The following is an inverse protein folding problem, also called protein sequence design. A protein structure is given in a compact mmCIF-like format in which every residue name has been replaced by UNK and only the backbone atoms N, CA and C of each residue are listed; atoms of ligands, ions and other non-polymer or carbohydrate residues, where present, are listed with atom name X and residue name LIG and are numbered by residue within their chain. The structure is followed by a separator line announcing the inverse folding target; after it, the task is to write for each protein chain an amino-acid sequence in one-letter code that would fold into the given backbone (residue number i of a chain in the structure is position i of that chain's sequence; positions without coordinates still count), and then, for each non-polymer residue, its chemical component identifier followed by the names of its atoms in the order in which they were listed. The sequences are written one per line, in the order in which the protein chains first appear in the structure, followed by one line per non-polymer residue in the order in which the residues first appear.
data_IF_571262831320
#
_entry.id   IF_571262831320
#
_cell.length_a   1.000
_cell.length_b   1.000
_cell.length_c   1.000
_cell.angle_alpha   90.00
_cell.angle_beta   90.00
_cell.angle_gamma   90.00
#
_symmetry.space_group_name_H-M   'P 1'
#
loop_
_entity.id
_entity.type
_entity.pdbx_description
1 polymer ?
#
# COMPACT_ATOMS: atom_id res chain seq x y z
N UNK A 1 26.37 7.69 17.77
CA UNK A 1 24.89 7.70 16.94
C UNK A 1 25.78 7.58 15.97
N UNK A 2 24.58 6.74 15.40
CA UNK A 2 25.07 6.67 13.45
C UNK A 2 24.09 7.46 13.31
N UNK A 3 25.29 8.48 12.29
CA UNK A 3 24.63 9.72 11.24
C UNK A 3 23.32 9.36 10.36
N UNK A 4 22.73 9.54 10.84
CA UNK A 4 21.22 9.12 9.52
C UNK A 4 21.52 10.00 8.53
N UNK A 5 21.29 8.97 7.71
CA UNK A 5 21.55 9.14 6.17
C UNK A 5 20.79 9.97 5.85
N UNK A 6 20.73 11.30 5.57
CA UNK A 6 19.96 12.28 5.18
C UNK A 6 18.97 11.44 4.02
N UNK A 7 17.63 12.39 4.07
CA UNK A 7 16.92 11.72 2.77
C UNK A 7 16.24 12.00 1.93
N UNK A 8 16.75 11.25 1.10
CA UNK A 8 16.22 11.77 -0.75
C UNK A 8 15.40 11.36 -1.18
N UNK A 9 14.76 9.98 -1.07
CA UNK A 9 13.39 9.89 -1.90
C UNK A 9 12.35 9.54 -0.96
N UNK A 10 10.77 9.58 -1.35
CA UNK A 10 9.55 9.23 -0.41
C UNK A 10 8.80 8.34 -1.40
N UNK A 11 8.80 6.82 -0.85
CA UNK A 11 7.61 6.01 -1.50
C UNK A 11 6.61 5.72 -0.77
N UNK A 12 5.21 5.85 -1.54
CA UNK A 12 4.24 5.53 -0.93
C UNK A 12 3.48 4.40 -0.97
N UNK A 13 2.92 3.78 -0.15
CA UNK A 13 1.88 2.61 -0.45
C UNK A 13 0.73 3.17 -1.30
N UNK A 14 0.11 2.60 -1.57
CA UNK A 14 -1.37 3.13 -2.56
C UNK A 14 -3.04 3.34 -1.62
N UNK A 15 -3.26 1.86 -1.13
CA UNK A 15 -4.61 1.76 -0.27
C UNK A 15 -4.26 1.93 1.49
N UNK A 16 -5.29 2.86 1.48
CA UNK A 16 -4.95 3.52 2.84
C UNK A 16 -3.78 4.72 3.26
N UNK A 17 -3.23 5.08 2.11
CA UNK A 17 -1.66 6.00 2.52
C UNK A 17 -2.07 6.92 1.39
N UNK A 18 -2.56 6.46 -0.08
CA UNK A 18 -2.83 7.92 -0.92
C UNK A 18 -4.30 7.52 -1.13
N UNK A 19 -4.97 7.23 -0.91
CA UNK A 19 -6.57 6.46 -0.98
C UNK A 19 -7.24 5.71 -0.12
N UNK A 20 -8.46 6.80 0.96
CA UNK A 20 -8.79 5.87 1.63
C UNK A 20 -9.80 4.15 1.35
N UNK A 21 -9.31 3.52 0.80
CA UNK A 21 -10.23 2.21 0.28
C UNK A 21 -10.34 1.03 1.09
N UNK A 22 -10.69 1.47 2.74
CA UNK A 22 -10.29 0.46 3.18
C UNK A 22 -11.56 -0.38 3.01
N UNK A 23 -12.95 1.13 3.62
CA UNK A 23 -14.21 0.44 3.09
C UNK A 23 -14.17 -0.60 2.47
N UNK A 24 -13.99 -0.12 1.10
CA UNK A 24 -14.07 -0.87 -0.30
C UNK A 24 -13.76 -2.16 0.19
N UNK A 25 -12.41 -2.23 0.32
CA UNK A 25 -11.53 -3.72 0.62
C UNK A 25 -12.62 -4.85 1.40
N UNK A 26 -12.91 -4.14 2.64
CA UNK A 26 -13.80 -5.12 3.60
C UNK A 26 -14.56 -5.31 2.86
N UNK A 27 -15.89 -4.68 1.94
CA UNK A 27 -17.13 -4.94 1.73
C UNK A 27 -16.73 -5.70 0.55
N UNK A 28 -15.55 -5.90 -0.73
CA UNK A 28 -15.13 -6.61 -1.69
C UNK A 28 -15.36 -7.98 -1.40
N UNK A 29 -14.34 -8.03 0.31
CA UNK A 29 -14.06 -9.28 0.94
C UNK A 29 -15.39 -9.89 0.84
N UNK A 30 -16.16 -9.65 1.72
CA UNK A 30 -17.39 -9.72 2.23
C UNK A 30 -18.50 -10.39 1.11
N UNK A 31 -17.88 -9.46 0.02
CA UNK A 31 -19.37 -10.01 -1.17
C UNK A 31 -18.50 -11.26 -1.29
N UNK A 32 -17.40 -10.88 -1.73
CA UNK A 32 -16.70 -12.36 -2.22
C UNK A 32 -17.11 -13.19 -1.08
N UNK A 33 -16.56 -13.59 0.14
CA UNK A 33 -16.85 -14.90 0.62
C UNK A 33 -18.48 -14.99 0.09
N UNK A 34 -19.32 -14.57 0.42
CA UNK A 34 -20.92 -14.73 0.34
C UNK A 34 -20.85 -15.56 -0.82
N UNK A 35 -20.38 -14.66 -2.09
CA UNK A 35 -20.65 -15.09 -3.15
C UNK A 35 -20.85 -16.47 -3.55
N UNK A 36 -19.18 -16.82 -2.73
CA UNK A 36 -18.73 -18.44 -3.50
C UNK A 36 -18.89 -19.14 -1.64
N UNK A 37 -20.29 -18.80 -1.23
CA UNK A 37 -20.17 -19.71 0.33
C UNK A 37 -19.70 -19.93 1.05
N UNK A 38 -18.63 -19.38 1.49
CA UNK A 38 -17.43 -19.41 2.61
C UNK A 38 -17.93 -18.18 3.63
N UNK A 39 -17.63 -18.95 4.90
CA UNK A 39 -17.63 -18.12 5.82
C UNK A 39 -16.03 -17.83 6.36
N UNK A 40 -15.70 -16.76 6.16
CA UNK A 40 -14.27 -15.84 6.70
C UNK A 40 -14.26 -15.91 8.28
N UNK A 41 -12.84 -15.93 9.07
CA UNK A 41 -12.77 -15.77 9.97
C UNK A 41 -13.22 -13.96 10.18
N UNK A 42 -13.72 -14.02 11.94
CA UNK A 42 -14.18 -12.90 12.23
C UNK A 42 -13.16 -11.50 11.67
N UNK A 43 -11.89 -11.52 11.95
CA UNK A 43 -11.08 -10.40 11.72
C UNK A 43 -10.01 -10.87 10.16
N UNK A 44 -10.27 -11.29 9.17
CA UNK A 44 -10.12 -11.53 7.93
C UNK A 44 -9.62 -10.64 7.11
N UNK A 45 -9.92 -9.31 7.31
CA UNK A 45 -9.42 -7.90 6.87
C UNK A 45 -8.09 -7.93 7.57
N UNK A 46 -7.83 -8.25 8.50
CA UNK A 46 -6.52 -7.78 8.99
C UNK A 46 -5.09 -8.70 8.33
N UNK A 47 -5.79 -9.89 7.91
CA UNK A 47 -5.04 -10.74 7.21
C UNK A 47 -4.52 -10.27 5.38
N UNK A 48 -5.94 -9.63 4.92
CA UNK A 48 -5.89 -9.43 3.85
C UNK A 48 -4.99 -8.32 3.62
N UNK A 49 -4.91 -7.00 4.44
CA UNK A 49 -4.37 -5.61 4.22
C UNK A 49 -2.90 -5.79 3.64
N UNK A 50 -2.77 -5.14 3.03
CA UNK A 50 -1.20 -5.06 2.14
C UNK A 50 -0.69 -6.11 1.67
N UNK A 51 -1.76 -7.30 1.29
CA UNK A 51 -1.39 -8.11 0.34
C UNK A 51 -2.08 -7.92 -1.01
N UNK A 52 -1.45 -8.87 -1.87
CA UNK A 52 -1.90 -9.41 -3.26
C UNK A 52 -2.99 -10.46 -2.78
N UNK A 53 -4.02 -10.48 -3.33
CA UNK A 53 -5.58 -10.64 -3.20
C UNK A 53 -5.87 -12.46 -3.11
N UNK A 54 -4.60 -12.98 -3.96
CA UNK A 54 -4.85 -13.93 -4.17
C UNK A 54 -3.51 -15.22 -3.11
N UNK A 55 -2.57 -13.95 -2.54
CA UNK A 55 -2.01 -14.83 -1.18
C UNK A 55 -2.73 -14.14 0.29
N UNK A 56 -3.28 -13.48 -0.19
CA UNK A 56 -4.71 -13.40 1.08
C UNK A 56 -5.57 -14.31 1.36
N UNK A 57 -5.80 -15.21 0.14
CA UNK A 57 -7.41 -15.54 -0.03
C UNK A 57 -6.57 -17.17 0.57
N UNK A 58 -5.50 -17.56 0.08
CA UNK A 58 -4.69 -18.71 0.55
C UNK A 58 -4.42 -18.79 2.26
N UNK A 59 -4.02 -17.48 2.61
CA UNK A 59 -3.93 -17.52 4.18
C UNK A 59 -5.40 -17.81 4.86
N UNK A 60 -6.53 -17.55 3.96
CA UNK A 60 -7.98 -17.61 4.61
C UNK A 60 -8.62 -18.76 4.47
N UNK A 61 -8.00 -19.46 3.67
CA UNK A 61 -8.97 -21.12 3.31
C UNK A 61 -7.37 -22.23 3.07
N UNK A 62 -7.84 -22.66 4.07
CA UNK A 62 -6.85 -24.03 3.96
C UNK A 62 -7.33 -24.89 2.87
N UNK A 63 -5.47 -25.47 1.93
CA UNK A 63 -5.87 -26.22 1.43
C UNK A 63 -6.08 -25.46 0.11
N UNK A 64 -6.74 -24.43 -0.11
CA UNK A 64 -6.72 -24.38 -1.96
C UNK A 64 -5.81 -24.16 -2.56
N UNK A 65 -5.83 -24.62 -3.61
CA UNK A 65 -4.98 -24.94 -4.97
C UNK A 65 -4.82 -23.40 -5.40
N UNK A 66 -3.87 -23.32 -6.05
CA UNK A 66 -3.28 -22.09 -6.54
C UNK A 66 -4.03 -21.05 -7.54
N UNK A 67 -4.78 -21.83 -8.39
CA UNK A 67 -5.31 -21.59 -9.58
C UNK A 67 -7.17 -21.32 -8.94
N UNK A 68 -7.68 -21.79 -7.50
CA UNK A 68 -8.77 -21.78 -7.21
C UNK A 68 -8.75 -19.80 -6.07
N UNK A 69 -7.56 -20.06 -5.39
CA UNK A 69 -7.04 -19.14 -5.09
C UNK A 69 -6.86 -17.51 -6.03
N UNK A 70 -6.50 -18.00 -7.34
CA UNK A 70 -6.56 -16.64 -8.40
C UNK A 70 -8.44 -16.83 -8.71
N UNK A 71 -8.86 -17.94 -8.86
CA UNK A 71 -10.25 -17.73 -8.87
C UNK A 71 -10.81 -16.42 -8.06
N UNK A 72 -10.32 -16.71 -7.12
CA UNK A 72 -11.10 -15.88 -5.68
C UNK A 72 -11.10 -14.27 -5.66
N UNK A 73 -9.54 -13.74 -5.88
CA UNK A 73 -8.86 -12.94 -6.16
C UNK A 73 -9.52 -12.36 -7.21
N UNK A 74 -9.76 -13.06 -8.71
CA UNK A 74 -10.67 -12.74 -9.49
C UNK A 74 -11.95 -11.96 -9.05
N UNK A 75 -12.78 -13.00 -8.54
CA UNK A 75 -14.00 -12.45 -7.89
C UNK A 75 -14.27 -11.50 -6.63
N UNK A 76 -13.32 -11.05 -6.08
CA UNK A 76 -12.53 -10.04 -5.11
C UNK A 76 -12.73 -8.74 -5.93
N UNK A 77 -11.61 -8.84 -6.91
CA UNK A 77 -11.51 -7.76 -7.48
C UNK A 77 -12.55 -7.02 -8.41
N UNK A 78 -13.67 -7.94 -9.36
CA UNK A 78 -14.65 -7.56 -9.57
C UNK A 78 -15.53 -6.85 -8.66
N UNK A 79 -15.88 -7.48 -7.16
CA UNK A 79 -16.44 -6.50 -6.41
C UNK A 79 -15.70 -5.47 -6.27
N UNK A 80 -14.57 -5.23 -5.79
CA UNK A 80 -13.84 -4.03 -5.55
C UNK A 80 -14.10 -2.91 -6.45
N UNK A 81 -13.81 -3.22 -7.98
CA UNK A 81 -14.08 -2.63 -8.97
C UNK A 81 -15.53 -2.17 -8.79
N UNK A 82 -16.42 -2.46 -8.37
CA UNK A 82 -17.53 -2.41 -8.59
C UNK A 82 -17.82 -1.20 -7.43
N UNK A 83 -17.37 -1.37 -6.56
CA UNK A 83 -17.33 -0.83 -5.07
C UNK A 83 -16.71 0.83 -5.38
N UNK A 84 -15.63 0.59 -5.89
CA UNK A 84 -14.30 1.93 -6.38
C UNK A 84 -15.29 2.86 -7.14
N UNK A 85 -16.11 2.77 -8.26
CA UNK A 85 -16.56 3.54 -9.47
C UNK A 85 -17.64 4.59 -8.08
N UNK A 86 -17.63 4.38 -6.85
CA UNK A 86 -19.14 5.19 -6.11
C UNK A 86 -17.40 6.29 -5.76
N UNK A 87 -16.75 6.77 -5.95
CA UNK A 87 -15.56 7.45 -5.87
C UNK A 87 -14.48 7.01 -5.25
N UNK A 88 -13.28 8.01 -5.31
CA UNK A 88 -11.87 7.30 -4.72
C UNK A 88 -11.54 8.67 -3.81
N UNK A 89 -11.78 8.44 -2.72
CA UNK A 89 -11.45 9.50 -1.20
C UNK A 89 -9.71 9.47 -1.28
N UNK A 90 -9.09 10.71 -1.41
CA UNK A 90 -7.61 10.60 -0.52
C UNK A 90 -7.78 10.42 0.67
N UNK A 91 -6.66 10.05 1.21
CA UNK A 91 -6.55 10.18 2.68
C UNK A 91 -6.41 11.36 2.94
N UNK A 92 -6.47 12.44 3.96
CA UNK A 92 -6.15 13.53 3.72
C UNK A 92 -5.07 14.28 4.28
N UNK A 93 -4.97 15.02 3.32
CA UNK A 93 -3.63 16.28 3.22
C UNK A 93 -2.62 15.40 2.25
N UNK A 94 -3.26 14.25 1.62
CA UNK A 94 -2.47 13.84 0.42
C UNK A 94 -2.22 14.75 -0.49
N UNK A 95 -2.89 15.26 -1.23
CA UNK A 95 -3.05 15.93 -2.35
C UNK A 95 -2.00 17.17 -1.86
N UNK A 96 -2.14 18.16 -0.98
CA UNK A 96 -1.51 18.95 -0.43
C UNK A 96 -0.10 18.81 -0.17
N UNK A 97 0.28 17.66 0.22
CA UNK A 97 1.63 17.11 0.71
C UNK A 97 2.61 16.73 -0.38
N UNK A 98 1.67 15.57 -1.51
CA UNK A 98 2.41 15.26 -2.62
C UNK A 98 2.75 16.70 -3.57
N UNK A 99 1.61 17.48 -3.62
CA UNK A 99 2.11 18.87 -4.74
C UNK A 99 3.36 19.77 -3.96
N UNK A 100 3.62 19.93 -2.82
CA UNK A 100 4.39 20.29 -2.12
C UNK A 100 5.77 19.17 -2.52
N UNK A 101 5.76 18.14 -2.54
CA UNK A 101 7.26 17.41 -2.51
C UNK A 101 7.29 17.63 -4.33
N UNK A 102 6.49 17.60 -5.05
CA UNK A 102 6.57 18.18 -6.64
C UNK A 102 7.20 19.58 -6.86
N UNK A 103 6.53 20.23 -5.89
CA UNK A 103 7.50 21.90 -6.16
C UNK A 103 8.83 21.21 -5.56
N UNK A 104 9.29 21.15 -4.66
CA UNK A 104 10.36 21.00 -4.17
C UNK A 104 11.11 19.56 -5.01
N UNK A 105 10.73 19.34 -6.21
CA UNK A 105 11.47 18.35 -6.73
C UNK A 105 12.09 17.06 -6.21
N UNK A 106 11.56 16.87 -4.83
CA UNK A 106 11.45 15.55 -3.89
C UNK A 106 11.34 14.43 -5.32
N UNK A 107 12.41 13.07 -5.28
CA UNK A 107 11.98 11.88 -6.36
C UNK A 107 11.03 11.75 -5.46
N UNK A 108 10.33 10.98 -6.25
CA UNK A 108 9.03 9.95 -5.05
C UNK A 108 8.46 9.18 -6.13
N UNK A 109 7.85 8.19 -5.77
CA UNK A 109 7.32 6.96 -6.65
C UNK A 109 6.11 6.16 -5.43
N UNK A 110 5.04 5.41 -5.97
CA UNK A 110 4.18 4.68 -5.06
C UNK A 110 4.66 3.02 -5.63
N UNK A 111 4.28 2.24 -4.64
CA UNK A 111 4.86 0.76 -4.75
C UNK A 111 3.61 -0.15 -3.82
N UNK A 112 2.95 -0.52 -4.97
CA UNK A 112 1.53 -0.99 -4.06
C UNK A 112 1.14 -2.31 -4.54
N UNK A 113 0.82 -3.40 -3.67
CA UNK A 113 -0.07 -4.99 -3.80
C UNK A 113 -1.14 -4.63 -4.48
N UNK A 114 -1.09 -3.46 -5.43
CA UNK A 114 -2.61 -3.37 -6.22
C UNK A 114 -2.33 -3.60 -7.96
N UNK A 115 -2.76 -3.83 -9.00
CA UNK A 115 -2.69 -3.80 -10.10
C UNK A 115 -2.28 -2.94 -10.89
N UNK A 116 -1.63 -2.51 -11.75
CA UNK A 116 -1.11 -1.60 -12.63
C UNK A 116 -2.34 -0.96 -13.00
N UNK A 117 -3.40 -1.39 -13.41
CA UNK A 117 -4.52 -0.53 -14.00
C UNK A 117 -5.53 -0.15 -12.92
N UNK A 118 -5.24 -0.74 -11.42
CA UNK A 118 -5.83 -0.53 -10.34
C UNK A 118 -5.62 1.11 -9.78
N UNK A 119 -4.37 0.85 -10.10
CA UNK A 119 -2.95 2.22 -9.50
C UNK A 119 -3.36 3.26 -10.70
N UNK A 120 -3.35 2.93 -11.64
CA UNK A 120 -3.33 4.04 -13.28
C UNK A 120 -4.74 4.98 -12.62
N UNK A 121 -5.88 3.75 -12.50
CA UNK A 121 -7.28 4.49 -12.55
C UNK A 121 -7.36 5.39 -10.95
N UNK A 122 -6.96 5.15 -9.99
CA UNK A 122 -6.82 5.77 -8.52
C UNK A 122 -6.05 7.00 -9.01
N UNK A 123 -4.75 7.06 -9.58
CA UNK A 123 -3.80 8.17 -9.89
C UNK A 123 -4.61 9.24 -10.33
N UNK A 124 -5.11 9.07 -11.98
CA UNK A 124 -5.79 9.60 -12.18
C UNK A 124 -7.42 10.00 -11.57
N UNK A 125 -7.55 9.25 -10.68
CA UNK A 125 -9.20 10.30 -10.12
C UNK A 125 -8.66 11.10 -9.22
N UNK A 126 -7.95 11.18 -8.38
CA UNK A 126 -6.77 11.77 -7.58
C UNK A 126 -6.27 12.68 -8.28
N UNK A 127 -6.50 12.79 -9.67
CA UNK A 127 -5.25 13.91 -10.02
C UNK A 127 -4.04 13.96 -10.17
N UNK A 128 -3.40 13.08 -9.70
CA UNK A 128 -1.82 12.82 -8.85
C UNK A 128 -0.97 12.04 -10.07
N UNK A 129 -1.84 11.41 -11.12
CA UNK A 129 -0.73 10.31 -11.93
C UNK A 129 0.43 11.47 -12.21
N UNK A 130 0.25 12.78 -12.85
CA UNK A 130 1.63 13.37 -13.26
C UNK A 130 2.25 13.53 -11.99
N UNK A 131 2.30 13.35 -10.90
CA UNK A 131 2.95 13.81 -9.75
C UNK A 131 3.67 12.72 -9.31
N UNK A 132 4.18 11.53 -9.69
CA UNK A 132 5.04 10.76 -9.39
C UNK A 132 5.99 10.21 -10.44
N UNK A 133 7.09 10.08 -10.11
CA UNK A 133 8.55 9.98 -11.16
C UNK A 133 8.15 8.26 -11.52
N UNK A 134 8.03 7.48 -10.38
CA UNK A 134 8.10 6.31 -10.35
C UNK A 134 6.68 5.45 -9.79
N UNK A 135 6.19 4.24 -10.32
CA UNK A 135 4.97 3.09 -9.98
C UNK A 135 5.28 1.93 -10.21
N UNK A 136 5.60 1.17 -8.81
CA UNK A 136 5.93 0.27 -9.36
C UNK A 136 4.52 -1.41 -8.40
N UNK A 137 3.57 -2.24 -9.00
CA UNK A 137 3.01 -2.69 -8.75
C UNK A 137 3.06 -4.14 -8.65
N UNK A 138 1.78 -5.10 -8.60
CA UNK A 138 1.83 -6.22 -8.17
C UNK A 138 2.47 -6.82 -9.39
N UNK A 139 2.03 -6.34 -10.79
CA UNK A 139 2.67 -7.10 -12.27
C UNK A 139 4.12 -7.03 -12.33
N UNK A 140 4.55 -5.96 -11.59
CA UNK A 140 6.10 -5.84 -11.62
C UNK A 140 7.35 -6.55 -11.06
N UNK A 141 6.55 -7.26 -9.95
CA UNK A 141 7.10 -8.20 -8.95
C UNK A 141 6.65 -9.44 -9.26
N UNK A 142 8.04 -10.31 -8.52
CA UNK A 142 7.76 -11.77 -8.55
C UNK A 142 7.33 -12.27 -7.01
N UNK A 143 7.43 -11.27 -6.19
CA UNK A 143 7.03 -11.96 -4.81
C UNK A 143 6.48 -10.02 -4.01
N UNK A 144 4.84 -10.44 -2.94
CA UNK A 144 4.52 -9.51 -2.57
C UNK A 144 4.91 -9.23 -1.07
N UNK A 145 4.23 -8.25 -0.68
CA UNK A 145 4.79 -7.98 0.67
C UNK A 145 4.80 -8.80 1.69
N UNK A 146 5.15 -9.66 2.64
CA UNK A 146 6.26 -9.06 3.07
C UNK A 146 7.74 -8.95 2.36
N UNK A 147 7.84 -9.59 1.17
CA UNK A 147 9.09 -9.58 0.51
C UNK A 147 9.26 -7.53 -0.04
N UNK A 148 10.72 -7.58 0.10
CA UNK A 148 10.86 -6.13 0.02
C UNK A 148 10.96 -5.79 -1.68
N UNK A 149 10.67 -7.04 -2.68
CA UNK A 149 11.04 -6.09 -3.59
C UNK A 149 10.43 -5.13 -4.43
N UNK A 150 9.14 -4.81 -3.87
CA UNK A 150 8.31 -4.18 -4.81
C UNK A 150 9.03 -2.16 -4.00
N UNK A 151 9.11 -1.93 -2.91
CA UNK A 151 10.26 -1.30 -2.83
C UNK A 151 11.34 -1.28 -3.31
N UNK A 152 12.41 -2.24 -3.30
CA UNK A 152 13.59 -2.14 -3.80
C UNK A 152 13.60 -1.61 -5.29
N UNK A 153 12.57 -2.19 -6.02
CA UNK A 153 12.55 -1.45 -7.47
C UNK A 153 11.82 -0.44 -7.22
N UNK A 154 11.16 0.63 -6.62
CA UNK A 154 10.99 1.65 -6.44
C UNK A 154 11.69 2.75 -5.97
N UNK A 155 12.86 2.43 -5.48
CA UNK A 155 13.94 3.06 -5.00
C UNK A 155 14.78 2.93 -6.18
N UNK A 156 15.26 1.87 -6.52
CA UNK A 156 15.92 2.04 -8.00
C UNK A 156 15.45 2.37 -9.02
N UNK A 157 14.29 2.64 -9.45
CA UNK A 157 13.60 3.58 -10.78
C UNK A 157 13.76 4.89 -9.96
N UNK A 158 13.83 5.62 -8.14
CA UNK A 158 14.04 6.88 -8.40
C UNK A 158 15.70 7.08 -8.32
N UNK A 159 16.75 6.50 -8.47
CA UNK A 159 17.94 6.09 -8.10
C UNK A 159 18.34 6.45 -6.95
N UNK A 160 17.74 6.58 -6.09
CA UNK A 160 18.26 6.50 -4.67
C UNK A 160 18.38 5.42 -3.72
N UNK A 161 19.51 5.62 -3.22
CA UNK A 161 19.49 4.50 -2.21
C UNK A 161 18.33 4.46 -1.37
N UNK A 162 18.31 2.60 -0.88
CA UNK A 162 17.18 2.75 -0.31
C UNK A 162 17.00 3.07 1.13
N UNK A 163 18.97 3.17 1.49
CA UNK A 163 18.77 3.55 3.25
C UNK A 163 18.57 5.16 3.13
N UNK A 164 18.51 5.50 2.62
CA UNK A 164 18.07 7.70 1.88
C UNK A 164 16.45 7.55 1.36
N UNK A 165 15.86 6.75 1.86
CA UNK A 165 14.41 6.72 0.99
C UNK A 165 13.51 6.41 2.58
N UNK A 166 12.41 6.94 2.83
CA UNK A 166 11.49 7.16 3.43
C UNK A 166 9.94 6.17 3.13
N UNK A 167 9.30 5.22 3.12
CA UNK A 167 7.98 4.58 2.98
C UNK A 167 7.16 5.43 4.15
N UNK A 168 5.77 5.53 3.18
CA UNK A 168 4.88 5.75 3.97
C UNK A 168 3.13 4.63 3.78
N UNK A 169 3.03 3.74 5.02
CA UNK A 169 2.79 2.65 4.79
C UNK A 169 1.45 2.71 5.95
N UNK A 170 0.15 1.77 5.86
CA UNK A 170 -0.58 1.62 6.56
C UNK A 170 -0.78 0.38 7.29
N UNK A 171 0.12 -0.53 6.51
CA UNK A 171 -0.14 -2.01 6.53
C UNK A 171 0.77 -2.49 7.59
N UNK A 172 0.99 -4.08 8.76
CA UNK A 172 2.13 -4.48 9.20
C UNK A 172 2.98 -5.15 8.24
N UNK A 173 2.32 -6.36 7.05
CA UNK A 173 3.46 -6.45 5.86
C UNK A 173 4.13 -5.78 5.44
N UNK A 174 3.61 -4.59 4.76
CA UNK A 174 4.24 -3.00 4.05
C UNK A 174 5.49 -2.40 4.80
N UNK A 175 5.13 -2.27 6.34
CA UNK A 175 6.48 -2.12 6.90
C UNK A 175 7.36 -2.54 6.79
N UNK A 176 7.12 -4.13 7.58
CA UNK A 176 8.26 -5.17 7.26
C UNK A 176 8.56 -5.44 6.21
N UNK A 177 8.24 -5.33 5.06
CA UNK A 177 8.98 -5.13 3.52
C UNK A 177 9.70 -4.07 3.06
N UNK A 178 9.04 -2.76 3.47
CA UNK A 178 10.05 -1.55 3.70
C UNK A 178 11.42 -1.77 4.84
N UNK A 179 10.95 -2.18 5.80
CA UNK A 179 12.33 -2.29 6.40
C UNK A 179 13.44 -3.79 6.09
N UNK A 180 12.94 -4.85 5.86
CA UNK A 180 13.68 -5.15 5.08
C UNK A 180 14.51 -5.14 4.21
N UNK A 181 13.32 -4.23 3.01
CA UNK A 181 14.71 -3.37 2.07
C UNK A 181 15.36 -2.33 2.53
N UNK A 182 15.57 -2.08 3.86
CA UNK A 182 16.90 -1.16 4.58
C UNK A 182 15.89 0.50 4.78
N UNK A 183 15.32 0.27 4.19
CA UNK A 183 14.13 1.86 4.26
C UNK A 183 13.45 2.13 5.67
N UNK A 184 13.42 3.80 6.30
CA UNK A 184 13.02 4.23 7.06
C UNK A 184 11.53 3.94 6.39
N UNK A 185 10.50 4.02 7.86
CA UNK A 185 9.28 3.83 7.50
C UNK A 185 8.49 5.00 8.57
N UNK A 186 6.96 5.33 8.15
CA UNK A 186 6.70 6.29 9.01
C UNK A 186 4.53 5.06 8.54
N UNK A 187 4.45 5.23 9.93
CA UNK A 187 3.29 4.41 9.69
C UNK A 187 2.16 5.26 9.32
N UNK A 188 0.73 5.02 8.53
CA UNK A 188 -0.18 6.20 8.55
C UNK A 188 -1.56 5.12 9.04
N UNK A 189 -2.56 5.34 10.07
CA UNK A 189 -3.11 4.89 11.13
C UNK A 189 -4.74 4.50 10.55
N UNK A 190 -4.55 4.05 9.26
CA UNK A 190 -5.85 3.94 8.26
C UNK A 190 -6.22 2.26 8.34
N UNK A 191 -5.13 1.70 8.58
CA UNK A 191 -5.47 0.09 8.51
C UNK A 191 -5.75 -0.42 9.69
N UNK A 192 -4.30 -0.48 10.62
CA UNK A 192 -3.45 -0.53 11.77
C UNK A 192 -3.82 0.40 12.54
N UNK A 193 -3.50 0.26 13.88
CA UNK A 193 -3.14 1.32 15.04
C UNK A 193 -1.76 1.63 14.91
N UNK A 194 -1.08 2.69 15.60
CA UNK A 194 -0.15 3.00 15.58
C UNK A 194 1.26 2.06 16.29
N UNK A 195 0.82 1.80 17.19
CA UNK A 195 1.06 0.45 18.18
C UNK A 195 1.82 -0.69 17.17
N UNK A 196 0.84 -1.30 16.25
CA UNK A 196 0.74 -2.31 15.70
C UNK A 196 2.29 -2.07 14.51
N UNK A 197 2.09 -0.59 13.84
CA UNK A 197 2.69 -0.34 13.04
C UNK A 197 4.60 -0.29 13.46
N UNK A 198 4.29 0.93 14.59
CA UNK A 198 5.55 0.74 15.44
C UNK A 198 6.33 -0.56 15.56
N UNK A 199 5.79 -1.50 16.43
CA UNK A 199 5.85 -2.49 16.42
C UNK A 199 6.18 -3.65 15.43
N UNK A 200 5.87 -3.41 14.33
CA UNK A 200 6.61 -3.62 12.74
C UNK A 200 7.45 -3.21 12.50
N UNK A 201 8.34 -1.96 12.79
CA UNK A 201 9.01 -1.33 12.25
C UNK A 201 9.14 0.11 11.82
N UNK A 202 7.95 0.70 11.84
CA UNK A 202 7.73 1.74 11.53
C UNK A 202 8.20 2.48 12.72
N UNK A 203 8.91 4.00 12.20
CA UNK A 203 9.79 5.08 13.24
C UNK A 203 8.87 5.68 14.34
N UNK A 204 7.74 5.95 13.45
CA UNK A 204 6.60 6.47 14.02
C UNK A 204 4.92 6.70 13.03
N UNK A 205 4.49 6.90 13.38
CA UNK A 205 2.74 6.93 13.12
C UNK A 205 2.27 8.01 13.22
N UNK A 206 1.28 8.65 11.92
CA UNK A 206 0.42 9.35 11.66
C UNK A 206 -1.15 9.18 11.06
N UNK A 207 -2.15 9.66 11.93
CA UNK A 207 -3.54 9.45 11.56
C UNK A 207 -3.70 9.84 9.80
N UNK A 208 -2.90 10.82 9.46
CA UNK A 208 -2.98 11.17 7.69
C UNK A 208 -1.73 12.46 7.51
N UNK A 209 -1.50 13.05 6.38
CA UNK A 209 -1.20 13.89 5.90
C UNK A 209 -1.13 15.31 6.41
N UNK A 210 -1.92 15.95 6.66
CA UNK A 210 -2.24 17.25 7.18
C UNK A 210 -1.69 18.04 7.84
N UNK A 211 -0.55 17.03 9.01
CA UNK A 211 0.85 17.74 9.60
C UNK A 211 1.58 17.23 9.25
N UNK A 212 2.07 16.72 8.34
CA UNK A 212 3.18 15.96 7.89
C UNK A 212 3.85 16.98 6.55
N UNK A 213 5.29 17.27 6.33
CA UNK A 213 6.04 18.23 5.87
C UNK A 213 7.23 17.34 5.43
N UNK A 214 8.10 17.98 4.76
CA UNK A 214 9.30 17.47 4.11
C UNK A 214 10.54 18.36 4.34
N UNK A 215 11.57 17.95 4.74
CA UNK A 215 11.73 16.74 5.60
C UNK A 215 11.18 16.07 6.92
N UNK A 216 10.71 14.38 6.51
CA UNK A 216 9.78 14.15 7.91
C UNK A 216 10.70 13.34 8.88
#
# INVERSE_FOLDING_TARGET
MKDLVPLRGIIFDMDGVLVDSGAHHRDAWRATFREVGLTPPPDFWRITIGRPADEAVALLVDGLERDEARRLADVKRRHYTRLARRGTVPVAGVPAFVDALARGRVPRAVATSATRRDLERVLVELGLRSRFDIVVTADDVRWGKPHPEVYLKAAAGLAVDPGACVVFEDAVVGVQAARVAGMRVIGVTTAHTGDELIRAGAERAVPDFRDVSWPV
#
